data_IF_740867969966
#
_entry.id   IF_740867969966
#
_cell.length_a   1.000
_cell.length_b   1.000
_cell.length_c   1.000
_cell.angle_alpha   90.00
_cell.angle_beta   90.00
_cell.angle_gamma   90.00
#
_symmetry.space_group_name_H-M   'P 1'
#
loop_
_entity.id
_entity.type
_entity.pdbx_description
1 polymer ?
#
# COMPACT_ATOMS: atom_id res chain seq x y z
N UNK A 1 7.33 61.79 16.14
CA UNK A 1 6.99 60.58 15.07
C UNK A 1 7.51 59.32 15.53
N UNK A 2 6.43 58.25 15.55
CA UNK A 2 7.27 56.97 16.87
C UNK A 2 6.01 56.26 16.21
N UNK A 3 6.79 55.59 15.20
CA UNK A 3 5.92 54.27 13.84
C UNK A 3 6.23 53.14 14.85
N UNK A 4 5.10 52.39 15.64
CA UNK A 4 4.74 51.41 16.31
C UNK A 4 4.90 50.44 15.06
N UNK A 5 5.55 49.48 15.05
CA UNK A 5 5.80 48.33 14.02
C UNK A 5 5.54 47.03 14.90
N UNK A 6 3.91 46.95 14.51
CA UNK A 6 3.98 45.70 14.63
C UNK A 6 4.22 43.94 13.93
N UNK A 7 4.68 43.44 14.69
CA UNK A 7 5.28 42.38 14.43
C UNK A 7 4.07 40.89 14.55
N UNK A 8 3.36 41.13 13.16
CA UNK A 8 2.45 39.54 13.06
C UNK A 8 3.48 38.56 13.41
N UNK A 9 3.24 38.10 14.91
CA UNK A 9 3.58 36.23 14.37
C UNK A 9 2.53 35.43 13.99
N UNK A 10 2.96 35.07 12.68
CA UNK A 10 2.39 33.89 11.82
C UNK A 10 2.43 32.94 12.75
N UNK A 11 2.32 32.61 13.70
CA UNK A 11 1.61 30.80 14.69
C UNK A 11 1.17 30.29 13.29
N UNK A 12 1.78 29.47 12.75
CA UNK A 12 1.55 28.62 11.54
C UNK A 12 1.58 27.31 12.83
N UNK A 13 0.35 26.77 12.73
CA UNK A 13 -0.05 25.61 13.13
C UNK A 13 0.54 24.32 12.31
N UNK A 14 1.26 22.78 12.84
CA UNK A 14 1.41 22.43 11.87
C UNK A 14 0.35 21.96 10.69
N UNK A 15 0.48 21.70 9.61
CA UNK A 15 -0.81 21.49 8.88
C UNK A 15 -0.76 19.87 9.18
N UNK A 16 -1.38 19.13 10.02
CA UNK A 16 -2.12 18.06 9.63
C UNK A 16 -1.97 17.54 8.17
N UNK A 17 -1.21 16.86 8.00
CA UNK A 17 -1.04 16.12 6.53
C UNK A 17 -2.44 15.97 6.01
N UNK A 18 -3.04 16.72 4.95
CA UNK A 18 -4.11 16.59 5.08
C UNK A 18 -3.96 14.91 4.00
N UNK A 19 -5.03 14.49 4.63
CA UNK A 19 -4.85 12.96 4.09
C UNK A 19 -4.93 13.10 2.84
N UNK A 20 -3.44 12.53 1.81
CA UNK A 20 -3.17 12.54 0.88
C UNK A 20 -4.55 12.16 0.16
N UNK A 21 -5.01 12.15 -1.26
CA UNK A 21 -5.66 11.27 -2.27
C UNK A 21 -4.93 10.21 -2.13
N UNK A 22 -4.76 9.28 -2.23
CA UNK A 22 -4.74 7.96 -3.09
C UNK A 22 -3.80 8.20 -4.19
N UNK A 23 -4.53 8.93 -5.13
CA UNK A 23 -4.40 9.37 -6.26
C UNK A 23 -2.38 9.80 -6.44
N UNK A 24 -2.61 10.22 -5.02
CA UNK A 24 -1.14 10.85 -4.82
C UNK A 24 -0.01 9.90 -4.41
N UNK A 25 -0.30 8.79 -3.64
CA UNK A 25 0.34 7.80 -3.00
C UNK A 25 0.38 6.46 -3.99
N UNK A 26 -0.58 6.74 -5.36
CA UNK A 26 -0.13 5.65 -6.38
C UNK A 26 0.78 6.16 -7.41
N UNK A 27 0.34 7.56 -7.80
CA UNK A 27 0.69 8.59 -9.03
C UNK A 27 2.46 8.51 -8.91
N UNK A 28 2.75 9.01 -7.01
CA UNK A 28 4.44 9.71 -7.44
C UNK A 28 4.37 9.03 -5.57
N UNK A 29 4.81 7.78 -5.93
CA UNK A 29 5.10 7.12 -4.10
C UNK A 29 6.34 7.75 -4.10
N UNK A 30 6.91 8.30 -2.91
CA UNK A 30 8.07 8.29 -1.87
C UNK A 30 8.76 7.04 -2.16
N UNK A 31 8.09 5.77 -1.30
CA UNK A 31 8.56 4.66 -1.39
C UNK A 31 7.53 3.70 -1.63
N UNK A 32 7.86 2.49 -1.48
CA UNK A 32 7.03 1.04 -1.36
C UNK A 32 8.17 0.08 -1.12
N UNK A 33 7.34 -0.50 -0.01
CA UNK A 33 8.12 -1.45 0.47
C UNK A 33 7.11 -3.08 0.17
N UNK A 34 8.02 -4.14 -0.27
CA UNK A 34 7.18 -4.95 -0.23
C UNK A 34 7.29 -5.90 0.77
N UNK A 35 5.99 -6.40 1.17
CA UNK A 35 5.77 -7.84 2.45
C UNK A 35 4.94 -9.02 1.21
N UNK A 36 5.72 -10.42 2.30
CA UNK A 36 4.81 -11.16 2.11
C UNK A 36 3.22 -11.00 3.26
N UNK A 37 2.44 -11.76 2.35
CA UNK A 37 1.28 -11.22 3.03
C UNK A 37 0.37 -12.33 3.21
N UNK A 38 -0.39 -12.95 4.20
CA UNK A 38 -1.14 -13.91 4.50
C UNK A 38 -2.62 -13.52 5.30
N UNK A 39 -3.73 -14.26 5.22
CA UNK A 39 -4.58 -14.45 6.00
C UNK A 39 -4.12 -14.53 7.68
N UNK A 40 -4.54 -13.46 8.26
CA UNK A 40 -4.58 -13.28 9.75
C UNK A 40 -5.60 -14.50 10.76
N UNK A 41 -5.38 -15.71 10.67
CA UNK A 41 -6.33 -16.41 10.97
C UNK A 41 -6.10 -16.94 12.41
N UNK A 42 -5.36 -16.19 13.19
CA UNK A 42 -5.66 -16.15 14.79
C UNK A 42 -6.48 -15.72 15.10
N UNK A 43 -7.00 -16.73 15.89
CA UNK A 43 -8.55 -16.36 16.83
C UNK A 43 -7.91 -16.11 18.29
N UNK A 44 -6.95 -16.10 18.02
CA UNK A 44 -6.02 -15.42 19.54
C UNK A 44 -5.13 -14.16 19.14
N UNK A 45 -5.55 -13.03 20.30
CA UNK A 45 -4.91 -11.66 20.30
C UNK A 45 -3.36 -11.86 19.73
N UNK A 46 -2.98 -11.29 18.88
CA UNK A 46 -1.57 -11.90 18.86
C UNK A 46 -0.44 -10.96 19.74
N UNK A 47 0.38 -12.26 20.23
CA UNK A 47 1.24 -11.73 21.49
C UNK A 47 1.93 -10.63 21.03
N UNK A 48 2.48 -9.47 22.70
CA UNK A 48 2.73 -8.66 23.14
C UNK A 48 3.84 -8.44 22.07
N UNK A 49 4.50 -9.86 21.96
CA UNK A 49 6.37 -10.02 21.07
C UNK A 49 6.02 -9.74 19.89
N UNK A 50 4.84 -10.31 18.93
CA UNK A 50 4.29 -9.98 17.67
C UNK A 50 4.38 -8.10 17.18
N UNK A 51 5.62 -8.35 16.31
CA UNK A 51 5.73 -6.76 15.72
C UNK A 51 5.50 -6.59 14.77
N UNK A 52 4.37 -8.08 13.67
CA UNK A 52 4.71 -8.02 12.34
C UNK A 52 2.83 -6.98 12.27
N UNK A 53 3.32 -6.11 10.96
CA UNK A 53 2.24 -5.36 10.32
C UNK A 53 0.81 -5.86 9.99
N UNK A 54 -0.13 -5.60 10.69
CA UNK A 54 -1.54 -5.92 10.21
C UNK A 54 -2.22 -4.93 9.70
N UNK A 55 -3.17 -5.41 8.79
CA UNK A 55 -3.98 -4.63 8.50
C UNK A 55 -5.45 -5.61 8.23
N UNK A 56 -6.45 -5.19 8.48
CA UNK A 56 -7.63 -5.71 8.29
C UNK A 56 -7.38 -7.48 8.87
N UNK A 57 -7.98 -8.65 8.37
CA UNK A 57 -7.69 -9.77 8.46
C UNK A 57 -6.35 -10.31 7.99
N UNK A 58 -5.24 -9.49 7.79
CA UNK A 58 -4.25 -9.25 6.72
C UNK A 58 -2.92 -9.10 7.75
N UNK A 59 -2.09 -10.34 7.74
CA UNK A 59 -0.43 -10.27 8.34
C UNK A 59 0.39 -9.98 7.64
N UNK A 60 1.21 -9.07 7.84
CA UNK A 60 2.67 -9.14 6.57
C UNK A 60 3.93 -9.71 7.53
N UNK A 61 3.61 -11.08 7.09
CA UNK A 61 4.70 -12.34 7.84
C UNK A 61 6.44 -11.76 7.30
N UNK A 62 6.81 -11.19 6.09
CA UNK A 62 8.13 -10.89 5.77
C UNK A 62 8.35 -9.66 5.38
N UNK A 63 8.81 -8.80 5.91
CA UNK A 63 9.45 -7.68 5.05
C UNK A 63 10.49 -7.97 4.09
N UNK A 64 10.37 -7.27 3.17
CA UNK A 64 10.97 -7.19 1.59
C UNK A 64 12.05 -5.61 1.88
N UNK A 65 12.57 -5.36 0.69
CA UNK A 65 13.29 -4.29 0.16
C UNK A 65 12.36 -3.33 -0.23
N UNK A 66 12.51 -2.06 0.20
CA UNK A 66 11.85 -1.05 -0.50
C UNK A 66 12.27 -1.13 -2.03
N UNK A 67 11.27 -0.73 -3.00
CA UNK A 67 11.52 -0.83 -4.17
C UNK A 67 12.62 0.38 -4.53
N UNK A 68 13.06 0.16 -5.84
CA UNK A 68 14.47 1.39 -6.68
C UNK A 68 13.53 2.57 -6.70
N UNK A 69 13.44 3.50 -7.53
CA UNK A 69 12.96 4.49 -7.81
C UNK A 69 12.25 4.19 -9.33
N UNK A 70 12.62 3.22 -10.51
CA UNK A 70 12.94 2.80 -11.33
C UNK A 70 11.68 1.80 -11.41
N UNK A 71 11.51 1.61 -10.38
CA UNK A 71 10.39 0.14 -9.94
C UNK A 71 8.85 1.14 -9.21
N UNK A 72 9.66 1.79 -8.57
CA UNK A 72 8.50 2.52 -8.53
C UNK A 72 7.76 3.23 -9.30
N UNK A 73 8.33 3.63 -10.14
CA UNK A 73 7.69 4.93 -11.32
C UNK A 73 7.16 3.96 -12.50
N UNK A 74 7.77 2.69 -12.64
CA UNK A 74 7.10 1.42 -13.81
C UNK A 74 5.75 0.90 -13.05
N UNK A 75 5.77 0.87 -11.72
CA UNK A 75 4.90 0.64 -10.75
C UNK A 75 3.04 1.48 -10.61
N UNK A 76 3.41 2.72 -10.85
CA UNK A 76 2.76 3.74 -10.66
C UNK A 76 2.51 4.01 -12.37
N UNK A 77 2.66 3.86 -12.91
CA UNK A 77 2.21 4.40 -14.61
C UNK A 77 1.64 3.05 -14.55
N UNK A 78 1.10 1.59 -14.00
CA UNK A 78 0.44 0.90 -14.75
C UNK A 78 -1.32 0.66 -13.68
N UNK A 79 -0.98 1.96 -12.32
CA UNK A 79 -2.02 1.88 -11.66
C UNK A 79 -3.10 2.52 -12.59
N UNK A 80 -4.47 2.27 -11.93
CA UNK A 80 -5.43 2.85 -12.76
C UNK A 80 -6.77 3.54 -11.81
N UNK A 81 -7.11 4.30 -11.64
CA UNK A 81 -8.08 4.74 -10.75
C UNK A 81 -9.29 3.94 -10.14
N UNK A 82 -10.14 4.44 -9.36
CA UNK A 82 -11.16 3.07 -9.52
C UNK A 82 -12.16 3.08 -10.49
N UNK A 83 -12.70 4.27 -10.85
CA UNK A 83 -13.74 5.10 -11.49
C UNK A 83 -13.15 4.05 -13.16
N UNK A 84 -11.93 3.85 -13.49
CA UNK A 84 -11.85 3.52 -14.41
C UNK A 84 -10.90 2.03 -15.16
N UNK A 85 -11.14 1.60 -13.70
CA UNK A 85 -11.15 0.23 -13.05
C UNK A 85 -12.43 -0.83 -14.03
N UNK A 86 -11.92 -1.74 -15.15
CA UNK A 86 -13.04 -2.39 -15.42
C UNK A 86 -13.86 -3.51 -15.28
N UNK A 87 -15.07 -3.59 -14.40
CA UNK A 87 -15.66 -5.06 -14.40
C UNK A 87 -15.04 -6.06 -14.68
N UNK A 88 -14.54 -6.97 -13.60
CA UNK A 88 -13.74 -8.32 -13.75
C UNK A 88 -15.10 -8.84 -13.93
N UNK A 89 -14.99 -10.42 -14.88
CA UNK A 89 -16.02 -11.54 -14.57
C UNK A 89 -15.31 -12.24 -13.17
N UNK A 90 -16.75 -12.53 -12.24
CA UNK A 90 -16.24 -12.72 -10.71
C UNK A 90 -15.28 -14.03 -11.08
N UNK A 91 -13.97 -13.86 -10.07
CA UNK A 91 -13.26 -15.47 -10.11
C UNK A 91 -13.81 -16.21 -9.03
N UNK A 92 -13.53 -17.22 -9.11
CA UNK A 92 -13.65 -18.74 -8.32
C UNK A 92 -12.75 -18.69 -6.98
N UNK A 93 -11.98 -17.65 -6.52
CA UNK A 93 -11.11 -17.28 -5.22
C UNK A 93 -12.09 -16.65 -4.05
N UNK A 94 -10.82 -17.39 -3.35
CA UNK A 94 -11.69 -16.55 -1.69
C UNK A 94 -10.86 -15.46 -1.11
N UNK A 95 -10.25 -14.60 -2.20
CA UNK A 95 -9.09 -13.64 -2.00
C UNK A 95 -7.82 -14.48 -1.16
N UNK A 96 -7.08 -15.34 -1.71
CA UNK A 96 -5.65 -15.70 -0.54
C UNK A 96 -4.29 -14.85 -1.07
N UNK A 97 -4.29 -13.97 0.21
CA UNK A 97 -3.07 -12.56 0.04
C UNK A 97 -1.51 -13.65 -0.17
N UNK A 98 -0.58 -12.92 -1.34
CA UNK A 98 0.38 -13.59 -1.36
C UNK A 98 1.23 -12.64 -1.40
N UNK A 99 1.09 -11.05 -1.67
CA UNK A 99 2.29 -9.81 -1.15
C UNK A 99 1.31 -8.93 -0.99
N UNK A 100 1.85 -7.65 -0.20
CA UNK A 100 1.17 -6.38 0.09
C UNK A 100 2.43 -5.60 -0.37
N UNK A 101 2.07 -4.35 -0.94
CA UNK A 101 3.15 -3.42 -0.86
C UNK A 101 2.48 -1.92 -0.45
N UNK A 102 3.54 -1.79 0.25
CA UNK A 102 3.03 -0.41 1.23
C UNK A 102 3.62 1.04 0.65
N UNK A 103 2.72 1.59 0.37
CA UNK A 103 3.28 2.81 -0.65
C UNK A 103 3.24 4.25 0.78
N UNK A 104 4.43 4.90 0.93
CA UNK A 104 4.72 5.72 1.68
C UNK A 104 4.56 7.02 1.39
N UNK A 105 4.13 7.80 1.80
CA UNK A 105 4.52 9.61 1.36
C UNK A 105 4.67 10.08 3.18
N UNK A 106 5.72 10.52 3.49
CA UNK A 106 5.96 11.36 5.07
C UNK A 106 5.99 9.98 5.77
N UNK A 107 4.99 10.35 6.99
CA UNK A 107 4.41 9.48 8.09
C UNK A 107 2.90 8.81 7.68
N UNK A 108 2.52 9.35 6.28
CA UNK A 108 1.26 8.24 6.15
C UNK A 108 1.81 7.09 4.71
N UNK A 109 1.08 5.93 5.08
CA UNK A 109 0.84 4.86 4.16
C UNK A 109 -0.38 4.15 3.49
N UNK A 110 -0.50 3.90 2.55
CA UNK A 110 -1.06 2.80 1.97
C UNK A 110 -0.67 1.64 1.50
N UNK A 111 -1.37 0.60 2.04
CA UNK A 111 -1.39 -0.49 2.24
C UNK A 111 -2.15 -1.33 0.68
N UNK A 112 -1.66 -2.16 -0.23
CA UNK A 112 -2.25 -2.72 -1.44
C UNK A 112 -1.85 -4.38 -0.96
N UNK A 113 -3.15 -4.89 -0.71
CA UNK A 113 -2.30 -6.51 -0.48
C UNK A 113 -3.08 -7.13 -1.82
N UNK A 114 -2.45 -7.76 -2.10
CA UNK A 114 -2.61 -8.16 -3.38
C UNK A 114 -2.44 -10.06 -3.32
N UNK A 115 -4.01 -10.65 -4.00
CA UNK A 115 -3.90 -11.79 -3.95
C UNK A 115 -3.32 -12.17 -5.54
N UNK A 116 -2.31 -13.13 -6.13
CA UNK A 116 -2.05 -12.87 -7.53
C UNK A 116 -3.41 -14.45 -8.18
N UNK A 117 -3.95 -15.24 -7.19
CA UNK A 117 -4.75 -16.15 -7.56
C UNK A 117 -6.19 -15.95 -7.90
N UNK A 118 -6.61 -14.77 -7.50
CA UNK A 118 -7.64 -13.63 -7.98
C UNK A 118 -7.12 -12.33 -9.01
N UNK A 119 -5.99 -12.12 -9.01
CA UNK A 119 -5.74 -10.83 -9.67
C UNK A 119 -5.99 -9.41 -9.15
N UNK A 120 -6.93 -9.84 -7.69
CA UNK A 120 -7.62 -8.81 -7.03
C UNK A 120 -6.55 -7.88 -6.22
N UNK A 121 -6.99 -6.95 -5.65
CA UNK A 121 -6.37 -6.04 -4.97
C UNK A 121 -6.86 -5.22 -4.16
N UNK A 122 -6.40 -5.11 -2.13
CA UNK A 122 -7.14 -4.68 -1.69
C UNK A 122 -6.78 -3.58 -1.41
N UNK A 123 -6.79 -2.30 -1.06
CA UNK A 123 -6.06 -1.51 -0.21
C UNK A 123 -7.05 -0.65 0.98
N UNK A 124 -5.81 -0.63 1.82
CA UNK A 124 -5.89 0.15 2.62
C UNK A 124 -5.21 1.09 3.59
N UNK A 125 -6.35 2.46 4.39
CA UNK A 125 -5.25 3.67 4.57
C UNK A 125 -4.22 2.83 5.70
N UNK A 126 -4.13 3.89 6.76
CA UNK A 126 -3.15 3.57 7.59
C UNK A 126 -4.06 3.53 8.75
N UNK A 127 -5.62 3.44 8.79
CA UNK A 127 -6.25 3.66 10.06
C UNK A 127 -6.66 1.49 9.91
N UNK A 128 -6.49 1.18 8.59
CA UNK A 128 -6.46 -0.52 8.19
C UNK A 128 -7.90 -0.06 7.76
N UNK A 129 -8.71 1.20 7.26
CA UNK A 129 -9.92 1.06 6.77
C UNK A 129 -9.83 0.65 5.01
N UNK A 130 -10.80 0.18 4.44
CA UNK A 130 -10.88 -0.36 3.18
C UNK A 130 -11.09 1.05 2.50
N UNK A 131 -10.15 0.93 1.20
CA UNK A 131 -10.32 2.01 0.05
C UNK A 131 -10.52 1.42 -0.96
N UNK A 132 -11.75 2.53 -1.67
CA UNK A 132 -11.97 2.41 -3.58
C UNK A 132 -10.39 2.53 -4.09
N UNK A 133 -9.94 1.62 -4.14
CA UNK A 133 -8.37 1.52 -4.33
C UNK A 133 -8.04 1.41 -6.07
N UNK A 134 -8.79 1.39 -6.74
CA UNK A 134 -8.04 1.05 -8.44
C UNK A 134 -7.38 -0.21 -8.65
N UNK A 135 -6.78 -0.19 -9.16
CA UNK A 135 -6.33 -1.60 -9.52
C UNK A 135 -4.72 -1.10 -10.09
N UNK A 136 -3.99 -1.97 -10.57
CA UNK A 136 -2.91 -2.19 -11.59
C UNK A 136 -2.99 -3.32 -12.80
N UNK A 137 -2.75 -1.98 -13.80
CA UNK A 137 -3.34 -3.22 -15.48
C UNK A 137 -2.26 -4.44 -15.69
N UNK A 138 -0.90 -3.79 -14.68
CA UNK A 138 0.37 -4.88 -14.78
C UNK A 138 0.60 -5.75 -14.13
N UNK A 139 -0.12 -6.95 -13.26
CA UNK A 139 -0.01 -7.61 -12.45
C UNK A 139 1.15 -8.47 -12.39
N UNK A 140 1.71 -8.69 -13.48
CA UNK A 140 2.88 -10.00 -13.90
C UNK A 140 3.93 -8.59 -13.46
N UNK A 141 4.31 -7.38 -13.23
CA UNK A 141 4.97 -6.11 -13.25
C UNK A 141 5.21 -6.65 -11.48
N UNK A 142 3.67 -6.96 -10.72
CA UNK A 142 4.43 -7.03 -9.02
C UNK A 142 4.67 -8.22 -8.87
N UNK A 143 4.77 -9.36 -9.84
CA UNK A 143 4.93 -10.72 -9.43
C UNK A 143 6.26 -10.71 -9.72
N UNK A 144 6.88 -10.12 -10.44
CA UNK A 144 8.19 -9.85 -11.03
C UNK A 144 8.98 -9.18 -9.74
N UNK A 145 8.37 -8.31 -9.43
CA UNK A 145 9.14 -7.60 -8.03
C UNK A 145 8.72 -8.52 -6.69
N UNK A 146 7.86 -9.17 -6.49
CA UNK A 146 7.71 -10.02 -5.54
C UNK A 146 8.81 -11.10 -5.58
N UNK A 147 9.03 -11.97 -6.98
CA UNK A 147 9.79 -12.75 -7.09
C UNK A 147 11.21 -12.42 -6.90
N UNK A 148 11.58 -11.19 -7.25
CA UNK A 148 12.83 -10.45 -7.23
C UNK A 148 12.84 -10.29 -5.56
N UNK A 149 11.98 -9.62 -4.87
CA UNK A 149 12.27 -9.44 -3.25
C UNK A 149 12.46 -10.95 -2.53
N UNK A 150 11.88 -11.90 -2.97
CA UNK A 150 11.41 -13.43 -2.34
C UNK A 150 11.69 -14.53 -3.05
N UNK A 151 12.58 -14.62 -3.70
CA UNK A 151 13.26 -15.84 -4.55
C UNK A 151 13.45 -17.32 -3.69
N UNK A 152 12.47 -17.46 -3.06
CA UNK A 152 12.66 -19.28 -2.37
C UNK A 152 11.11 -19.20 -2.64
N UNK A 153 10.20 -18.00 -2.53
CA UNK A 153 8.65 -18.51 -2.40
C UNK A 153 8.18 -18.52 -3.61
N UNK A 154 6.95 -19.31 -3.20
CA UNK A 154 6.01 -20.31 -4.80
C UNK A 154 5.30 -18.95 -4.79
N UNK A 155 4.97 -18.49 -5.14
CA UNK A 155 3.43 -17.65 -5.45
C UNK A 155 2.46 -17.83 -6.54
N UNK A 156 0.98 -18.17 -6.58
CA UNK A 156 0.40 -18.77 -6.77
C UNK A 156 0.07 -18.41 -8.09
N UNK A 157 0.04 -19.45 -9.06
CA UNK A 157 -0.46 -18.90 -10.56
C UNK A 157 1.08 -19.21 -11.34
N UNK A 158 2.15 -19.63 -10.28
CA UNK A 158 2.97 -20.40 -11.77
C UNK A 158 2.87 -21.31 -11.97
#
# INVERSE_FOLDING_TARGET
>A
MLTLLLALYLSGAPATPAEQPLTAFMLQPERVQLFLADLDFSFEKPSKKDRRPRVHGFVFTRGGPELKEEERQALAKTWVSPKDVRPTDPKRCTFNPDVALRFSHGNAWVDAVVCFGCGDIIFFDTKGQPLDGGSFRDLELIRKLAVKAFPKENFRGE
#
